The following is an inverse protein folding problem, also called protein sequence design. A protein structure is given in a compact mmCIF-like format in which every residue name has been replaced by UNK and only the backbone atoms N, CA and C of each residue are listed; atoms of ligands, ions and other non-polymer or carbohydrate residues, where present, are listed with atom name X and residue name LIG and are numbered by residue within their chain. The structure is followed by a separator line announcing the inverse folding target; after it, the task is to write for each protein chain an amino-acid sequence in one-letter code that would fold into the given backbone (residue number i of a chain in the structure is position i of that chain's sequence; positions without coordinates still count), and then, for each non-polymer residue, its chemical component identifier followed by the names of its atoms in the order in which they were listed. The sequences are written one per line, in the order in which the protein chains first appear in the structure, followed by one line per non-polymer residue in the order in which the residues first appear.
data_IF_417859477727
#
_entry.id   IF_417859477727
#
_cell.length_a   1.000
_cell.length_b   1.000
_cell.length_c   1.000
_cell.angle_alpha   90.00
_cell.angle_beta   90.00
_cell.angle_gamma   90.00
#
_symmetry.space_group_name_H-M   'P 1'
#
loop_
_entity.id
_entity.type
_entity.pdbx_description
1 polymer ?
#
# COMPACT_ATOMS: atom_id res chain seq x y z
N UNK A 1 -33.50 19.91 -15.81
CA UNK A 1 -33.49 18.46 -15.70
C UNK A 1 -31.88 18.54 -15.51
N UNK A 2 -31.67 18.27 -14.09
CA UNK A 2 -30.34 17.46 -13.24
C UNK A 2 -30.14 16.49 -14.33
N UNK A 3 -29.37 16.48 -15.06
CA UNK A 3 -29.38 15.13 -15.19
C UNK A 3 -27.91 14.13 -14.49
N UNK A 4 -29.04 13.17 -14.01
CA UNK A 4 -28.23 12.46 -12.71
C UNK A 4 -26.99 11.47 -13.92
N UNK A 5 -26.01 11.81 -12.91
CA UNK A 5 -24.79 10.66 -12.94
C UNK A 5 -25.21 9.23 -12.55
N UNK A 6 -25.73 8.31 -13.54
CA UNK A 6 -25.62 6.99 -13.05
C UNK A 6 -24.45 6.46 -12.48
N UNK A 7 -23.77 5.61 -11.75
CA UNK A 7 -22.34 5.08 -11.39
C UNK A 7 -22.86 3.69 -12.01
N UNK A 8 -21.46 3.79 -12.75
CA UNK A 8 -20.90 2.74 -13.67
C UNK A 8 -19.87 2.17 -13.19
N UNK A 9 -19.40 1.05 -13.37
CA UNK A 9 -18.21 0.35 -13.19
C UNK A 9 -17.16 0.81 -14.77
N UNK A 10 -15.99 1.94 -14.60
CA UNK A 10 -15.06 1.92 -15.48
C UNK A 10 -13.93 1.24 -16.21
N UNK A 11 -13.57 0.01 -15.34
CA UNK A 11 -12.58 -0.61 -15.22
C UNK A 11 -12.74 -2.16 -14.02
N UNK A 12 -12.52 -3.14 -14.84
CA UNK A 12 -12.35 -4.00 -13.69
C UNK A 12 -10.61 -5.19 -13.84
N UNK A 13 -10.63 -5.98 -13.31
CA UNK A 13 -9.12 -6.73 -13.14
C UNK A 13 -9.63 -8.50 -13.10
N UNK A 14 -9.08 -8.63 -13.72
CA UNK A 14 -9.55 -10.33 -14.05
C UNK A 14 -9.58 -10.66 -12.07
N UNK A 15 -10.68 -11.62 -12.22
CA UNK A 15 -11.03 -12.20 -10.66
C UNK A 15 -9.65 -13.08 -10.35
N UNK A 16 -9.25 -13.23 -8.81
CA UNK A 16 -8.31 -14.24 -8.72
C UNK A 16 -8.54 -15.57 -9.04
N UNK A 17 -9.91 -15.86 -9.24
CA UNK A 17 -10.67 -17.20 -9.99
C UNK A 17 -10.43 -18.15 -8.07
N UNK A 18 -10.04 -18.03 -7.21
CA UNK A 18 -10.10 -19.10 -6.26
C UNK A 18 -10.59 -18.98 -5.38
N UNK A 19 -11.81 -19.91 -4.63
CA UNK A 19 -12.08 -19.08 -3.66
C UNK A 19 -11.90 -19.25 -2.23
N UNK A 20 -11.96 -18.00 -1.03
CA UNK A 20 -11.83 -17.59 -0.15
C UNK A 20 -10.28 -16.83 -0.13
N UNK A 21 -10.46 -16.46 -1.73
CA UNK A 21 -9.16 -15.38 -1.84
C UNK A 21 -9.67 -13.83 -1.77
N UNK A 22 -9.01 -12.95 -1.35
CA UNK A 22 -9.52 -11.38 -1.42
C UNK A 22 -8.53 -10.81 -1.45
N UNK A 23 -8.67 -9.61 -2.27
CA UNK A 23 -7.32 -8.38 -2.02
C UNK A 23 -7.55 -7.27 -1.23
N UNK A 24 -6.60 -6.72 -0.55
CA UNK A 24 -6.73 -5.29 0.17
C UNK A 24 -6.37 -3.98 -0.54
N UNK A 25 -7.21 -3.19 -0.81
CA UNK A 25 -6.74 -2.20 -1.43
C UNK A 25 -5.88 -1.43 -0.63
N UNK A 26 -4.71 -0.47 -1.16
CA UNK A 26 -4.04 -0.09 -0.67
C UNK A 26 -3.75 1.44 -0.92
N UNK A 27 -4.22 1.89 -2.50
CA UNK A 27 -4.26 3.52 -2.98
C UNK A 27 -4.12 3.33 -4.35
N UNK A 28 -4.25 4.61 -5.36
CA UNK A 28 -3.86 4.49 -6.55
C UNK A 28 -2.62 6.33 -6.91
N UNK A 29 -2.37 5.66 -7.91
CA UNK A 29 -1.39 7.07 -8.16
C UNK A 29 -0.54 6.56 -8.96
N UNK A 30 0.35 6.92 -9.98
CA UNK A 30 1.21 7.22 -10.70
C UNK A 30 3.00 6.37 -9.95
N UNK A 31 3.04 5.40 -9.98
CA UNK A 31 3.69 4.90 -9.41
C UNK A 31 5.66 4.32 -9.43
N UNK A 32 5.23 4.78 -10.88
CA UNK A 32 6.77 4.67 -11.39
C UNK A 32 7.54 5.83 -12.38
N UNK A 33 6.60 6.82 -12.43
CA UNK A 33 7.10 7.69 -13.27
C UNK A 33 6.74 7.74 -14.72
N UNK A 34 5.75 6.72 -15.01
CA UNK A 34 5.39 6.70 -16.78
C UNK A 34 4.25 7.04 -17.15
N UNK A 35 3.47 8.49 -16.59
CA UNK A 35 2.34 8.81 -16.75
C UNK A 35 1.29 8.46 -16.52
N UNK A 36 1.01 7.29 -16.25
CA UNK A 36 -0.53 6.36 -15.91
C UNK A 36 -0.81 5.95 -14.82
N UNK A 37 -1.35 5.82 -13.92
CA UNK A 37 -2.26 5.18 -12.63
C UNK A 37 -2.43 3.95 -12.62
N UNK A 38 -1.38 3.41 -11.35
CA UNK A 38 -1.95 1.95 -10.82
C UNK A 38 -2.42 1.81 -9.73
N UNK A 39 -3.14 0.86 -9.68
CA UNK A 39 -3.92 0.55 -8.43
C UNK A 39 -3.55 -0.49 -7.69
N UNK A 40 -3.09 -0.02 -6.72
CA UNK A 40 -2.12 -1.25 -5.49
C UNK A 40 -2.88 -1.75 -4.63
N UNK A 41 -2.78 -2.92 -4.65
CA UNK A 41 -3.84 -3.87 -3.57
C UNK A 41 -2.69 -5.04 -3.33
N UNK A 42 -2.78 -5.60 -1.85
CA UNK A 42 -2.45 -7.12 -1.49
C UNK A 42 -3.18 -7.96 -2.07
N UNK A 43 -2.69 -8.98 -2.84
CA UNK A 43 -3.62 -9.78 -3.03
C UNK A 43 -3.24 -11.38 -2.00
N UNK A 44 -4.25 -11.83 -1.12
CA UNK A 44 -4.19 -13.26 -0.34
C UNK A 44 -3.33 -12.76 1.05
N UNK A 45 -3.79 -11.43 1.63
CA UNK A 45 -3.05 -10.68 2.54
C UNK A 45 -2.43 -11.74 3.78
N UNK A 46 -2.99 -12.63 4.02
CA UNK A 46 -2.68 -13.78 5.17
C UNK A 46 -1.94 -14.73 4.99
N UNK A 47 -1.88 -15.05 3.43
CA UNK A 47 -0.85 -16.50 2.45
C UNK A 47 0.05 -16.13 2.10
N UNK A 48 0.69 -15.37 2.51
CA UNK A 48 1.88 -15.01 1.56
C UNK A 48 1.84 -14.05 0.28
N UNK A 49 1.29 -12.63 0.85
CA UNK A 49 0.39 -11.97 0.42
C UNK A 49 1.30 -10.97 -1.03
N UNK A 50 0.77 -10.99 -1.89
CA UNK A 50 1.33 -10.44 -3.25
C UNK A 50 1.03 -8.58 -3.11
N UNK A 51 1.94 -8.08 -3.33
CA UNK A 51 1.85 -6.46 -3.29
C UNK A 51 2.25 -6.61 -4.79
N UNK A 52 0.45 -5.61 -5.44
CA UNK A 52 0.39 -6.08 -6.68
C UNK A 52 -0.15 -4.50 -7.24
N UNK A 53 0.61 -4.02 -8.24
CA UNK A 53 0.32 -2.83 -9.02
C UNK A 53 -0.81 -2.90 -10.49
N UNK A 54 -1.44 -2.74 -10.53
CA UNK A 54 -2.81 -2.08 -11.88
C UNK A 54 -2.78 -1.70 -12.27
N UNK A 55 -2.32 -1.67 -14.05
CA UNK A 55 -2.04 -0.55 -14.65
C UNK A 55 -3.50 -0.16 -14.96
N UNK A 56 -4.07 0.89 -15.51
CA UNK A 56 -5.72 1.18 -15.95
C UNK A 56 -5.35 1.60 -17.54
N UNK A 57 -5.46 0.34 -18.20
CA UNK A 57 -5.98 0.73 -19.62
C UNK A 57 -7.79 0.99 -20.08
N UNK A 58 -8.25 2.11 -19.92
CA UNK A 58 -9.22 1.97 -20.52
C UNK A 58 -10.59 1.59 -19.76
N UNK A 59 -10.80 0.30 -19.64
CA UNK A 59 -11.94 -0.56 -18.83
C UNK A 59 -11.27 -1.77 -18.44
N UNK A 60 -9.96 -1.46 -18.42
CA UNK A 60 -9.06 -3.24 -18.22
C UNK A 60 -8.43 -2.77 -16.78
N UNK A 61 -8.08 -3.45 -15.71
CA UNK A 61 -6.56 -3.55 -15.23
C UNK A 61 -6.01 -4.98 -15.19
N UNK A 62 -4.87 -4.41 -16.03
CA UNK A 62 -4.12 -5.43 -15.62
C UNK A 62 -2.44 -4.83 -15.01
N UNK A 63 -2.03 -6.53 -14.30
CA UNK A 63 -1.01 -6.44 -13.88
C UNK A 63 0.03 -6.13 -14.41
N UNK A 64 0.94 -5.19 -13.77
CA UNK A 64 1.96 -4.15 -14.16
C UNK A 64 3.00 -4.72 -13.40
N UNK A 65 3.36 -4.88 -12.28
CA UNK A 65 4.49 -5.59 -11.18
C UNK A 65 3.78 -6.09 -9.77
N UNK A 66 4.53 -7.49 -9.81
CA UNK A 66 4.27 -7.71 -8.09
C UNK A 66 5.51 -8.27 -7.56
N UNK A 67 5.60 -7.99 -6.21
CA UNK A 67 6.32 -8.22 -5.09
C UNK A 67 5.67 -9.00 -4.11
N UNK A 68 6.22 -10.30 -3.76
CA UNK A 68 6.09 -11.10 -2.79
C UNK A 68 6.47 -10.58 -1.51
N UNK A 69 5.52 -11.65 -0.44
CA UNK A 69 5.99 -11.36 0.77
C UNK A 69 5.92 -10.30 2.05
N UNK A 70 4.22 -9.39 1.35
CA UNK A 70 3.62 -8.49 1.91
C UNK A 70 2.42 -9.01 2.80
N UNK A 71 1.72 -8.04 3.81
CA UNK A 71 0.62 -8.58 4.37
C UNK A 71 0.09 -7.13 4.87
N UNK A 72 -1.22 -6.52 4.56
CA UNK A 72 -1.81 -5.91 5.01
C UNK A 72 -3.24 -5.94 5.80
N UNK A 73 -3.19 -7.23 6.31
CA UNK A 73 -4.29 -7.41 6.85
C UNK A 73 -4.20 -9.06 7.87
N UNK A 74 -4.70 -8.70 9.01
CA UNK A 74 -4.59 -10.30 9.87
C UNK A 74 -5.81 -10.83 9.91
N UNK A 75 -5.91 -12.28 9.73
CA UNK A 75 -7.24 -12.92 9.99
C UNK A 75 -8.46 -12.53 11.21
N UNK A 76 -9.32 -12.28 10.66
CA UNK A 76 -10.27 -12.15 11.83
C UNK A 76 -9.98 -10.82 12.49
N UNK A 77 -9.42 -10.08 11.84
CA UNK A 77 -9.70 -8.49 12.17
C UNK A 77 -9.97 -7.83 10.98
N UNK A 78 -10.88 -6.48 12.01
CA UNK A 78 -11.56 -5.80 11.16
C UNK A 78 -10.42 -4.53 10.18
N UNK A 79 -9.51 -4.59 11.17
CA UNK A 79 -8.23 -3.53 10.52
C UNK A 79 -8.39 -3.44 8.69
N UNK A 80 -8.18 -2.91 8.11
CA UNK A 80 -8.22 -2.75 6.77
C UNK A 80 -6.84 -1.85 6.19
N UNK A 81 -6.46 -0.92 6.96
CA UNK A 81 -5.59 0.35 6.87
C UNK A 81 -3.77 -0.11 7.82
N UNK A 82 -4.07 -1.06 7.47
CA UNK A 82 -2.28 -1.09 7.25
C UNK A 82 -0.91 -0.85 6.85
N UNK A 83 -1.72 -0.27 5.83
CA UNK A 83 -0.63 -0.06 4.32
C UNK A 83 -1.33 1.32 4.15
N UNK A 84 -0.66 2.52 3.44
CA UNK A 84 -0.49 3.33 2.28
C UNK A 84 0.23 3.73 1.51
N UNK A 85 0.48 5.11 0.90
CA UNK A 85 0.99 5.72 -0.08
C UNK A 85 1.57 7.27 -0.19
N UNK A 86 2.52 7.62 0.18
CA UNK A 86 3.00 8.96 0.31
C UNK A 86 4.72 9.58 -0.76
N UNK A 87 4.62 10.14 -1.12
CA UNK A 87 6.31 10.30 -1.40
C UNK A 87 6.57 11.08 -0.03
N UNK A 88 7.95 9.95 0.32
CA UNK A 88 8.44 9.69 0.90
C UNK A 88 10.41 10.81 0.87
N UNK A 89 10.68 11.11 -0.10
CA UNK A 89 11.63 11.49 -0.89
C UNK A 89 12.07 12.79 0.01
N UNK A 90 13.04 13.40 0.30
CA UNK A 90 13.61 14.74 0.59
C UNK A 90 15.24 14.81 -0.63
N UNK A 91 14.46 16.21 -1.34
CA UNK A 91 13.26 16.86 -1.24
C UNK A 91 12.60 16.04 -1.86
N UNK A 92 10.72 16.10 -1.93
CA UNK A 92 9.83 15.61 -2.53
C UNK A 92 10.05 15.44 -4.26
N UNK A 93 10.17 13.89 -4.74
CA UNK A 93 9.81 13.78 -6.19
C UNK A 93 8.55 13.90 -7.06
N UNK A 94 7.07 13.97 -6.25
CA UNK A 94 6.10 13.67 -6.59
C UNK A 94 5.54 12.37 -6.90
N UNK A 95 6.66 11.63 -6.76
CA UNK A 95 6.27 10.16 -6.59
C UNK A 95 6.02 9.39 -5.69
N UNK A 96 4.53 8.96 -5.20
CA UNK A 96 4.62 7.95 -3.59
C UNK A 96 5.38 6.54 -3.86
N UNK A 97 5.90 6.44 -2.67
CA UNK A 97 6.26 4.92 -2.01
C UNK A 97 5.28 4.07 -1.16
N UNK A 98 4.76 3.17 -1.50
CA UNK A 98 4.30 2.20 -1.07
C UNK A 98 4.35 2.07 0.11
N UNK A 99 3.98 2.32 1.21
CA UNK A 99 3.78 1.86 2.56
C UNK A 99 3.18 0.51 3.03
N UNK A 100 3.74 -1.01 3.81
CA UNK A 100 3.10 -1.87 3.55
C UNK A 100 3.79 -2.71 4.81
N UNK A 101 3.05 -3.53 5.76
CA UNK A 101 4.21 -4.23 6.58
C UNK A 101 4.60 -5.80 5.59
N UNK A 102 5.54 -6.35 6.12
CA UNK A 102 6.78 -7.43 5.51
C UNK A 102 4.84 -8.86 5.89
N UNK A 103 5.37 -9.98 5.42
CA UNK A 103 4.71 -11.22 5.71
C UNK A 103 3.76 -11.34 6.99
N UNK A 104 5.07 -11.34 8.02
CA UNK A 104 4.91 -11.28 9.12
C UNK A 104 4.61 -10.32 10.09
N UNK A 105 4.34 -8.80 9.66
CA UNK A 105 3.44 -7.73 10.40
C UNK A 105 4.75 -7.37 11.43
N UNK A 106 6.22 -7.87 11.43
CA UNK A 106 6.84 -7.20 12.47
C UNK A 106 7.57 -6.74 11.62
N UNK A 107 7.65 -5.98 10.64
CA UNK A 107 8.52 -4.77 9.95
C UNK A 107 7.42 -4.22 9.11
N UNK A 108 7.68 -2.82 9.19
CA UNK A 108 7.12 -2.05 8.13
C UNK A 108 8.15 -1.87 6.92
N UNK A 109 7.42 -1.64 5.67
CA UNK A 109 8.88 -1.46 4.93
C UNK A 109 7.87 -0.77 3.53
N UNK A 110 8.65 0.24 3.16
CA UNK A 110 9.13 1.15 2.25
C UNK A 110 9.47 0.96 0.87
N UNK A 111 8.62 0.72 -0.24
CA UNK A 111 8.61 -0.10 -1.41
C UNK A 111 8.63 0.98 -2.51
N UNK A 112 9.49 1.30 -3.42
CA UNK A 112 9.48 1.93 -4.59
C UNK A 112 9.64 1.13 -5.64
N UNK A 113 8.45 1.71 -6.70
CA UNK A 113 8.26 0.77 -8.04
C UNK A 113 8.76 1.50 -9.44
N UNK A 114 9.85 2.65 -9.36
CA UNK A 114 10.38 3.54 -10.42
C UNK A 114 11.27 2.30 -10.55
N UNK A 115 11.80 1.91 -12.03
CA UNK A 115 12.43 0.69 -12.49
C UNK A 115 12.23 -0.63 -12.80
N UNK A 116 12.29 -1.07 -11.12
CA UNK A 116 11.85 -1.95 -10.36
C UNK A 116 11.66 -2.33 -9.52
N UNK A 117 10.16 -3.17 -9.19
CA UNK A 117 10.27 -2.95 -7.49
C UNK A 117 11.01 -3.56 -6.55
N UNK A 118 11.35 -2.82 -5.15
CA UNK A 118 12.20 -2.83 -4.28
C UNK A 118 11.99 -2.32 -3.19
N UNK A 119 11.90 -2.95 -1.75
CA UNK A 119 11.95 -2.51 -0.66
C UNK A 119 13.52 -0.96 -0.89
N UNK A 120 12.97 -0.20 -0.39
CA UNK A 120 14.15 0.89 -0.28
C UNK A 120 14.39 1.76 0.88
N UNK A 121 12.80 1.08 1.75
CA UNK A 121 13.44 1.43 3.64
C UNK A 121 12.51 0.45 4.66
N UNK A 122 12.77 -0.41 5.53
CA UNK A 122 12.52 -1.29 6.13
C UNK A 122 12.96 -0.85 7.77
N UNK A 123 11.81 -0.55 8.85
CA UNK A 123 12.01 -0.94 10.24
C UNK A 123 11.35 -2.27 10.83
N UNK A 124 12.71 -2.91 11.74
CA UNK A 124 12.10 -4.32 12.22
C UNK A 124 11.61 -4.14 13.39
N UNK A 125 10.49 -4.52 13.85
CA UNK A 125 9.94 -4.41 15.42
C UNK A 125 9.55 -5.47 16.16
N UNK A 126 9.21 -4.90 17.66
CA UNK A 126 8.90 -5.67 18.48
C UNK A 126 8.55 -6.47 18.76
N UNK A 127 6.93 -6.01 18.07
CA UNK A 127 5.59 -6.63 18.17
C UNK A 127 4.50 -6.65 16.41
N UNK A 128 3.63 -7.25 16.47
CA UNK A 128 3.26 -7.10 15.24
C UNK A 128 2.38 -5.56 14.92
N UNK A 129 2.28 -5.53 13.88
CA UNK A 129 1.33 -4.45 13.41
C UNK A 129 -0.10 -4.47 13.06
N UNK A 130 -0.76 -4.28 13.89
CA UNK A 130 -2.43 -4.26 14.44
C UNK A 130 -3.08 -3.44 14.01
N UNK A 131 -2.53 -1.86 14.17
CA UNK A 131 -3.70 -0.76 14.02
C UNK A 131 -3.07 0.28 13.10
N UNK A 132 -3.95 1.02 12.40
CA UNK A 132 -3.88 1.16 10.88
C UNK A 132 -3.04 2.59 11.00
N UNK A 133 -2.36 2.30 9.74
CA UNK A 133 -1.46 3.26 10.08
C UNK A 133 -1.66 4.74 9.61
N UNK A 134 -0.97 6.39 10.23
CA UNK A 134 -1.61 7.17 9.77
C UNK A 134 -0.09 7.79 9.33
N UNK A 135 -0.06 8.71 8.41
CA UNK A 135 0.86 9.42 7.47
C UNK A 135 0.72 10.88 7.53
N UNK A 136 1.17 11.51 8.05
CA UNK A 136 1.37 13.11 8.69
C UNK A 136 2.94 13.51 8.78
N UNK A 137 3.21 14.54 8.76
CA UNK A 137 4.21 15.62 9.07
C UNK A 137 4.28 16.22 10.55
N UNK A 138 4.80 15.69 11.23
CA UNK A 138 4.42 15.92 12.91
C UNK A 138 5.58 17.05 12.98
N UNK A 139 6.47 17.14 12.61
CA UNK A 139 7.74 17.90 12.74
C UNK A 139 7.80 18.91 11.87
N UNK A 140 6.92 19.17 10.48
CA UNK A 140 6.90 20.23 9.68
C UNK A 140 7.69 20.66 8.80
N UNK A 141 8.33 19.35 8.82
CA UNK A 141 9.71 19.50 7.61
C UNK A 141 9.12 19.10 5.98
N UNK A 142 7.99 18.99 6.01
CA UNK A 142 7.54 18.37 4.59
C UNK A 142 7.58 16.93 4.39
N UNK A 143 8.08 15.87 5.30
CA UNK A 143 8.46 14.54 5.09
C UNK A 143 7.17 14.00 6.01
N UNK A 144 6.91 13.04 5.94
CA UNK A 144 5.58 12.63 6.54
C UNK A 144 6.62 11.87 7.82
N UNK A 145 6.20 11.66 8.36
CA UNK A 145 6.10 10.18 9.99
C UNK A 145 5.15 8.93 9.36
N UNK A 146 5.15 8.24 9.91
CA UNK A 146 5.14 6.70 9.58
C UNK A 146 4.33 6.64 10.95
N UNK A 147 3.05 6.87 11.39
CA UNK A 147 2.89 6.13 12.90
C UNK A 147 1.27 4.91 12.64
N UNK A 148 2.32 4.20 13.50
CA UNK A 148 1.08 2.71 14.16
C UNK A 148 0.99 2.16 15.41
N UNK A 149 0.63 1.48 15.18
CA UNK A 149 0.47 0.50 16.85
C UNK A 149 0.43 -1.14 16.78
N UNK A 150 0.77 -1.66 17.48
CA UNK A 150 1.46 -2.86 17.73
C UNK A 150 0.41 -3.60 18.73
N UNK A 151 0.38 -4.87 18.68
CA UNK A 151 -0.02 -5.89 19.41
C UNK A 151 0.32 -6.34 20.59
N UNK A 152 1.14 -5.41 21.09
CA UNK A 152 2.03 -4.78 22.40
C UNK A 152 1.36 -3.99 23.04
N UNK A 153 0.37 -3.39 22.46
CA UNK A 153 -0.23 -1.65 22.43
C UNK A 153 1.39 -0.75 22.62
N UNK A 154 1.85 -0.81 21.87
CA UNK A 154 2.94 0.41 21.78
C UNK A 154 2.37 0.80 20.77
N UNK A 155 2.86 2.22 20.62
CA UNK A 155 2.81 3.32 19.55
C UNK A 155 3.88 3.54 18.65
N UNK A 156 4.27 3.12 17.55
CA UNK A 156 5.37 3.67 17.06
C UNK A 156 5.42 5.16 15.82
N UNK A 157 6.24 5.69 16.27
CA UNK A 157 6.43 6.95 15.22
C UNK A 157 8.01 6.57 14.36
N UNK A 158 7.97 6.74 13.21
CA UNK A 158 9.02 6.58 12.33
C UNK A 158 8.98 7.15 11.23
N UNK A 159 10.04 7.98 10.95
CA UNK A 159 10.58 8.49 9.68
C UNK A 159 11.51 7.98 8.97
N UNK A 160 10.84 7.28 7.89
CA UNK A 160 12.01 6.29 6.98
C UNK A 160 13.52 7.59 6.45
N UNK A 161 14.10 7.21 6.57
CA UNK A 161 15.70 7.54 5.58
C UNK A 161 15.63 7.05 4.04
N UNK A 162 15.21 8.05 2.75
CA UNK A 162 15.25 7.64 1.44
C UNK A 162 16.35 8.48 1.15
#
# INVERSE_FOLDING_TARGET
SAGGMSPRVVAEAAPIGTPNRWLNPIGAGDIDDDGRIEMLAVITPHIGGTLTAYEWHGDALSIDHELNGFSNHAIGSRELGLSGMADLDTPADGIAEVIVPDQARRAMTVVRFTDTPRIVSKINLSGRIVHRLVIYDLDGDQTPELIFGLDDGSLVVWKPGL
#
